data_IF_766045485075
#
_entry.id   IF_766045485075
#
_cell.length_a   1.000
_cell.length_b   1.000
_cell.length_c   1.000
_cell.angle_alpha   90.00
_cell.angle_beta   90.00
_cell.angle_gamma   90.00
#
_symmetry.space_group_name_H-M   'P 1'
#
loop_
_entity.id
_entity.type
_entity.pdbx_description
1 polymer ?
#
# COMPACT_ATOMS: atom_id res chain seq x y z
N UNK A 1 -59.94 42.65 -1.10
CA UNK A 1 -59.45 40.69 -1.27
C UNK A 1 -57.40 40.80 -1.07
N UNK A 2 -57.16 42.21 -1.21
CA UNK A 2 -55.57 42.37 -1.51
C UNK A 2 -54.86 42.34 -0.26
N UNK A 3 -54.54 42.30 0.88
CA UNK A 3 -54.20 42.31 2.10
C UNK A 3 -53.65 40.70 2.66
N UNK A 4 -54.63 39.62 1.92
CA UNK A 4 -54.55 38.45 3.04
C UNK A 4 -53.01 37.26 2.34
N UNK A 5 -52.90 37.65 0.93
CA UNK A 5 -52.19 37.32 -0.11
C UNK A 5 -50.51 37.30 0.05
N UNK A 6 -50.52 39.19 0.20
CA UNK A 6 -48.86 39.18 0.92
C UNK A 6 -48.11 38.97 2.14
N UNK A 7 -48.91 38.66 3.40
CA UNK A 7 -48.75 37.47 4.42
C UNK A 7 -47.76 36.23 4.25
N UNK A 8 -48.86 35.14 3.47
CA UNK A 8 -48.52 34.36 3.35
C UNK A 8 -47.23 33.64 2.50
N UNK A 9 -46.91 34.96 1.71
CA UNK A 9 -45.50 34.55 0.62
C UNK A 9 -44.16 34.97 1.66
N UNK A 10 -44.59 36.17 2.71
CA UNK A 10 -43.24 36.38 3.51
C UNK A 10 -43.01 34.98 4.40
N UNK A 11 -43.70 34.45 5.23
CA UNK A 11 -43.62 33.83 6.01
C UNK A 11 -43.46 32.34 5.48
N UNK A 12 -43.43 31.80 4.15
CA UNK A 12 -42.59 31.03 3.33
C UNK A 12 -41.33 31.34 3.10
N UNK A 13 -40.91 32.46 2.82
CA UNK A 13 -39.69 32.89 2.38
C UNK A 13 -38.65 33.17 3.84
N UNK A 14 -39.48 33.11 4.95
CA UNK A 14 -38.34 32.94 6.09
C UNK A 14 -38.27 31.98 6.51
N UNK A 15 -38.89 30.76 6.11
CA UNK A 15 -39.20 29.11 6.49
C UNK A 15 -38.20 28.82 5.68
N UNK A 16 -37.56 29.23 4.27
CA UNK A 16 -36.78 28.56 3.44
C UNK A 16 -35.48 29.33 3.92
N UNK A 17 -35.05 30.54 4.28
CA UNK A 17 -33.90 31.00 4.96
C UNK A 17 -33.77 30.63 6.09
N UNK A 18 -34.52 29.87 6.88
CA UNK A 18 -33.89 29.01 8.00
C UNK A 18 -33.82 27.70 8.42
N UNK A 19 -34.47 27.16 7.30
CA UNK A 19 -33.98 25.88 6.48
C UNK A 19 -31.98 25.67 5.76
N UNK A 20 -32.18 26.56 5.29
CA UNK A 20 -30.36 27.04 4.33
C UNK A 20 -29.71 27.77 5.21
N UNK A 21 -29.92 27.67 6.73
CA UNK A 21 -29.36 28.38 7.45
C UNK A 21 -28.22 27.38 8.81
N UNK A 22 -28.31 26.45 8.56
CA UNK A 22 -27.76 24.89 9.16
C UNK A 22 -26.41 24.50 8.13
N UNK A 23 -26.00 25.32 7.03
CA UNK A 23 -24.73 24.35 6.79
C UNK A 23 -24.15 24.72 8.19
N UNK A 24 -24.12 23.60 9.37
CA UNK A 24 -22.81 23.84 10.16
C UNK A 24 -21.46 23.95 9.15
N UNK A 25 -20.48 25.05 9.42
CA UNK A 25 -19.53 25.36 8.46
C UNK A 25 -18.27 24.25 9.62
N UNK A 26 -18.69 23.49 8.80
CA UNK A 26 -17.74 22.44 8.89
C UNK A 26 -16.12 23.44 9.54
N UNK A 27 -15.35 22.70 10.92
CA UNK A 27 -14.20 23.66 11.16
C UNK A 27 -13.39 22.97 9.71
N UNK A 28 -12.73 24.01 9.07
CA UNK A 28 -11.47 23.88 7.68
C UNK A 28 -10.46 23.02 8.63
N UNK A 29 -10.56 21.67 8.03
CA UNK A 29 -9.49 20.95 9.05
C UNK A 29 -8.39 21.23 8.06
N UNK A 30 -6.92 21.64 8.68
CA UNK A 30 -6.24 21.91 7.99
C UNK A 30 -5.52 20.81 7.50
N UNK A 31 -5.52 21.37 5.34
CA UNK A 31 -4.80 20.10 4.97
C UNK A 31 -3.76 21.19 5.08
N UNK A 32 -2.23 20.49 4.71
CA UNK A 32 -1.06 20.54 4.39
C UNK A 32 -1.06 21.54 3.10
N UNK A 33 -0.37 23.06 3.30
CA UNK A 33 -0.67 24.08 2.05
C UNK A 33 0.17 23.26 0.95
N UNK A 34 -0.27 23.26 0.02
CA UNK A 34 0.24 22.53 -1.72
C UNK A 34 1.54 23.28 -1.92
N UNK A 35 1.58 24.72 -1.53
CA UNK A 35 2.79 25.56 -1.88
C UNK A 35 3.68 25.71 -1.07
N UNK A 36 3.89 24.82 0.49
CA UNK A 36 4.37 24.62 1.53
C UNK A 36 5.91 23.68 0.39
N UNK A 37 7.30 24.23 1.18
CA UNK A 37 8.29 22.97 0.36
C UNK A 37 7.86 21.34 0.62
N UNK A 38 8.26 20.74 0.38
CA UNK A 38 7.73 19.29 -0.03
C UNK A 38 8.02 18.30 1.93
N UNK A 39 9.00 19.06 2.03
CA UNK A 39 9.54 18.25 3.38
C UNK A 39 8.36 18.29 4.50
N UNK A 40 7.61 19.89 4.55
CA UNK A 40 6.69 20.39 5.03
C UNK A 40 5.22 19.94 5.26
N UNK A 41 5.07 19.66 3.95
CA UNK A 41 3.73 18.78 3.26
C UNK A 41 3.74 17.23 4.14
N UNK A 42 4.91 16.33 3.57
CA UNK A 42 5.21 15.45 3.72
C UNK A 42 5.11 15.22 5.40
N UNK A 43 5.58 15.91 6.42
CA UNK A 43 5.80 16.10 7.84
C UNK A 43 4.24 16.02 8.49
N UNK A 44 3.56 17.05 7.60
CA UNK A 44 2.13 17.35 7.86
C UNK A 44 1.17 15.96 7.63
N UNK A 45 1.51 15.36 6.49
CA UNK A 45 0.56 14.40 6.04
C UNK A 45 0.62 13.25 6.67
N UNK A 46 2.12 12.88 7.13
CA UNK A 46 2.63 11.77 8.03
C UNK A 46 1.66 12.26 9.40
N UNK A 47 1.91 13.78 9.76
CA UNK A 47 1.17 13.68 11.44
C UNK A 47 -0.68 13.03 10.86
N UNK A 48 -1.14 13.58 10.16
CA UNK A 48 -2.72 13.18 9.67
C UNK A 48 -2.34 11.62 9.56
N UNK A 49 -1.74 11.35 9.17
CA UNK A 49 -2.05 9.62 8.65
C UNK A 49 -1.95 9.12 10.29
N UNK A 50 -0.89 10.01 11.10
CA UNK A 50 -0.96 9.18 12.77
C UNK A 50 -2.23 9.59 13.43
N UNK A 51 -2.89 10.62 13.38
CA UNK A 51 -3.66 11.50 14.21
C UNK A 51 -5.24 10.38 13.62
N UNK A 52 -5.38 9.95 12.59
CA UNK A 52 -6.58 9.74 11.65
C UNK A 52 -6.92 8.15 10.97
N UNK A 53 -5.55 7.35 10.55
CA UNK A 53 -5.96 6.23 9.54
C UNK A 53 -4.56 5.57 10.15
N UNK A 54 -3.66 5.92 10.94
CA UNK A 54 -2.89 4.38 11.83
C UNK A 54 -4.13 4.07 13.52
N UNK A 55 -4.00 2.92 13.15
CA UNK A 55 -5.11 2.03 14.07
C UNK A 55 -4.51 0.44 14.06
N UNK A 56 -4.07 0.08 15.43
CA UNK A 56 -3.66 -1.22 15.93
C UNK A 56 -2.37 -1.42 14.94
N UNK A 57 -1.33 -0.40 14.62
CA UNK A 57 -0.42 -0.57 13.79
C UNK A 57 -0.67 -1.06 12.88
N UNK A 58 -1.45 -0.59 11.77
CA UNK A 58 -1.81 -0.50 10.51
C UNK A 58 -2.41 0.39 10.29
N UNK A 59 -2.43 0.95 8.83
CA UNK A 59 -2.75 1.74 7.90
C UNK A 59 -4.06 1.49 7.29
N UNK A 60 -5.02 2.78 7.61
CA UNK A 60 -6.46 2.28 7.10
C UNK A 60 -6.35 3.33 6.01
N UNK A 61 -6.78 3.16 4.59
CA UNK A 61 -6.49 4.25 3.92
C UNK A 61 -7.90 4.85 3.69
N UNK A 62 -8.78 4.73 4.39
CA UNK A 62 -10.17 5.85 4.32
C UNK A 62 -10.62 6.59 5.35
N UNK A 63 -10.57 7.72 5.69
CA UNK A 63 -11.11 8.48 6.73
C UNK A 63 -12.26 9.47 6.44
N UNK A 64 -13.59 8.97 7.09
CA UNK A 64 -14.44 9.90 6.82
C UNK A 64 -15.09 10.68 7.57
N UNK A 65 -15.00 12.11 7.72
CA UNK A 65 -15.33 12.62 8.64
C UNK A 65 -16.72 13.19 9.29
N UNK A 66 -17.41 13.53 10.32
CA UNK A 66 -18.75 14.31 10.49
C UNK A 66 -18.87 15.15 9.12
N UNK A 67 -20.57 15.30 8.76
CA UNK A 67 -21.48 14.67 9.99
C UNK A 67 -21.39 13.46 9.09
N UNK A 68 -20.68 12.60 8.77
CA UNK A 68 -21.54 11.13 8.24
C UNK A 68 -21.35 10.12 9.48
N UNK A 69 -20.13 10.55 10.27
CA UNK A 69 -20.29 9.96 11.29
C UNK A 69 -20.30 10.08 12.73
N UNK A 70 -21.37 11.05 12.51
CA UNK A 70 -22.18 11.75 13.48
C UNK A 70 -21.01 12.86 14.13
N UNK A 71 -20.52 12.60 15.72
CA UNK A 71 -19.58 13.27 15.92
C UNK A 71 -17.89 13.14 16.24
N UNK A 72 -17.87 12.16 15.16
CA UNK A 72 -16.45 11.59 15.28
C UNK A 72 -16.24 11.02 13.83
N UNK A 73 -14.89 10.67 13.43
CA UNK A 73 -14.41 10.47 12.05
C UNK A 73 -14.49 8.91 11.91
N UNK A 74 -14.92 8.20 11.26
CA UNK A 74 -15.03 6.64 10.94
C UNK A 74 -13.82 6.07 9.56
N UNK A 75 -13.11 5.24 10.11
CA UNK A 75 -12.53 4.59 9.15
C UNK A 75 -13.12 3.24 7.99
N UNK A 76 -12.48 3.89 6.81
CA UNK A 76 -12.91 2.81 5.83
C UNK A 76 -11.66 1.77 5.70
N UNK A 77 -12.15 0.08 6.19
CA UNK A 77 -11.57 -0.34 5.47
C UNK A 77 -11.14 -1.22 4.25
N UNK A 78 -10.53 -0.77 3.77
CA UNK A 78 -9.96 -1.07 2.06
C UNK A 78 -9.08 -2.68 1.91
N UNK A 79 -9.55 -3.32 0.83
CA UNK A 79 -8.41 -4.07 0.48
C UNK A 79 -7.18 -3.60 0.47
N UNK A 80 -6.75 -2.64 0.25
CA UNK A 80 -5.14 -1.90 0.45
C UNK A 80 -4.59 -1.70 1.50
N UNK A 81 -5.30 -2.07 2.70
CA UNK A 81 -4.85 -1.68 4.04
C UNK A 81 -3.34 -2.23 4.09
N UNK A 82 -3.09 -3.46 4.06
CA UNK A 82 -2.19 -4.35 4.17
C UNK A 82 -0.86 -4.04 3.04
N UNK A 83 -1.28 -3.26 1.94
CA UNK A 83 -0.19 -2.69 0.97
C UNK A 83 0.28 -1.62 1.49
N UNK A 84 -0.65 -0.62 2.21
CA UNK A 84 -0.34 1.03 2.49
C UNK A 84 0.48 0.51 4.23
N UNK A 85 -0.01 -0.45 4.86
CA UNK A 85 1.24 -0.32 6.27
C UNK A 85 2.41 -0.91 5.20
N UNK A 86 2.94 -2.36 4.57
CA UNK A 86 4.00 -2.35 3.75
C UNK A 86 4.71 -0.75 3.14
N UNK A 87 4.15 -0.55 2.33
CA UNK A 87 4.57 1.00 1.63
C UNK A 87 4.99 1.46 2.98
N UNK A 88 4.26 2.43 4.14
CA UNK A 88 4.29 2.80 5.49
C UNK A 88 5.66 2.39 6.24
N UNK A 89 5.80 1.01 6.26
CA UNK A 89 7.18 0.30 6.56
C UNK A 89 8.39 0.30 6.08
N UNK A 90 8.53 0.53 4.81
CA UNK A 90 9.67 0.35 3.89
C UNK A 90 9.80 2.23 3.85
N UNK A 91 8.85 3.18 3.74
CA UNK A 91 9.12 4.36 4.16
C UNK A 91 9.74 4.75 5.59
N UNK A 92 9.34 4.32 6.45
CA UNK A 92 9.75 4.42 7.90
C UNK A 92 11.32 4.09 7.83
N UNK A 93 12.17 2.53 7.53
CA UNK A 93 12.85 2.18 7.24
C UNK A 93 13.89 3.07 6.63
N UNK A 94 13.65 3.81 5.77
CA UNK A 94 14.43 4.70 5.19
C UNK A 94 14.77 5.53 5.47
N UNK A 95 13.35 6.51 6.28
CA UNK A 95 13.48 7.67 7.43
C UNK A 95 14.47 7.03 8.28
N UNK A 96 14.71 6.06 8.60
CA UNK A 96 15.61 5.51 10.04
C UNK A 96 16.79 5.75 9.57
N UNK A 97 17.19 5.00 8.21
CA UNK A 97 18.51 4.99 7.47
C UNK A 97 18.95 6.48 7.30
N UNK A 98 18.04 7.76 7.25
CA UNK A 98 18.41 8.87 7.10
C UNK A 98 18.85 9.43 8.21
N UNK A 99 17.68 9.42 9.11
CA UNK A 99 17.81 10.36 10.05
C UNK A 99 18.79 9.52 11.49
N UNK A 100 18.72 8.24 11.72
CA UNK A 100 19.38 7.44 13.11
C UNK A 100 18.44 7.99 13.89
N UNK A 101 17.27 8.58 14.20
CA UNK A 101 16.77 8.78 15.32
C UNK A 101 16.04 7.54 16.01
N UNK A 102 16.10 7.20 17.11
CA UNK A 102 15.55 6.07 17.49
C UNK A 102 14.04 5.93 17.50
N UNK A 103 13.61 7.28 17.39
CA UNK A 103 12.07 7.27 17.20
C UNK A 103 11.33 6.98 15.99
N UNK A 104 12.26 7.05 14.96
CA UNK A 104 11.84 6.84 13.79
C UNK A 104 12.51 5.17 13.70
N UNK A 105 12.91 4.78 13.85
CA UNK A 105 13.09 2.83 14.07
C UNK A 105 12.09 2.15 14.85
N UNK A 106 11.21 2.87 15.98
CA UNK A 106 10.40 2.66 17.01
C UNK A 106 9.22 2.76 16.31
N UNK A 107 9.13 3.65 15.18
CA UNK A 107 7.90 3.81 14.58
C UNK A 107 8.02 2.46 13.59
N UNK A 108 8.88 2.37 13.14
CA UNK A 108 8.50 1.29 12.08
C UNK A 108 8.59 0.03 12.54
N UNK A 109 9.58 -0.36 14.10
CA UNK A 109 8.98 -1.40 14.76
C UNK A 109 7.74 -1.57 14.92
N UNK A 110 6.51 -0.73 14.96
CA UNK A 110 5.50 -0.64 15.48
C UNK A 110 4.46 -1.13 14.51
N UNK A 111 4.96 -0.62 12.93
CA UNK A 111 4.22 -0.74 11.33
C UNK A 111 4.81 -2.48 11.47
N UNK A 112 5.86 -3.41 11.55
CA UNK A 112 6.49 -4.19 11.35
C UNK A 112 5.48 -5.11 12.32
N UNK A 113 5.49 -4.99 13.75
CA UNK A 113 4.24 -5.41 14.59
C UNK A 113 2.71 -5.56 13.94
N UNK A 114 2.17 -4.50 13.15
CA UNK A 114 1.00 -4.50 12.55
C UNK A 114 1.03 -5.20 11.23
N UNK A 115 1.91 -5.76 10.48
CA UNK A 115 2.46 -7.10 9.81
C UNK A 115 2.36 -8.01 10.45
N UNK A 116 2.80 -8.13 11.49
CA UNK A 116 2.73 -9.55 12.23
C UNK A 116 1.33 -9.71 12.79
N UNK A 117 0.64 -8.78 13.05
CA UNK A 117 -0.84 -8.40 13.42
C UNK A 117 -2.12 -9.17 12.72
N UNK A 118 -1.66 -8.83 11.16
CA UNK A 118 -2.50 -9.02 10.15
C UNK A 118 -2.02 -10.45 9.78
N UNK A 119 -1.41 -10.97 10.08
CA UNK A 119 -1.19 -13.12 10.18
C UNK A 119 -2.03 -13.04 11.28
N UNK A 120 -1.50 -12.73 12.55
CA UNK A 120 -1.90 -13.27 14.01
C UNK A 120 -3.31 -13.60 13.72
N UNK A 121 -4.21 -12.54 13.30
CA UNK A 121 -5.62 -12.57 13.38
C UNK A 121 -6.59 -13.32 12.46
N UNK A 122 -5.61 -13.73 11.60
CA UNK A 122 -6.41 -15.19 10.81
C UNK A 122 -5.99 -16.52 11.28
N UNK A 123 -5.30 -16.70 12.73
CA UNK A 123 -5.03 -17.85 13.00
C UNK A 123 -4.17 -19.30 12.97
N UNK A 124 -3.52 -18.94 11.12
CA UNK A 124 -2.83 -19.97 10.67
C UNK A 124 -1.29 -18.94 10.28
N UNK A 125 -0.65 -19.95 10.84
CA UNK A 125 1.09 -19.10 10.43
C UNK A 125 0.96 -19.17 8.63
N UNK A 126 1.24 -17.82 8.51
CA UNK A 126 1.75 -17.74 7.19
C UNK A 126 1.04 -17.27 6.29
N UNK A 127 -0.52 -17.22 6.76
CA UNK A 127 -1.76 -16.61 6.16
C UNK A 127 -2.02 -15.51 6.73
N UNK A 128 -2.20 -14.17 5.68
CA UNK A 128 -1.89 -12.58 6.09
C UNK A 128 -3.11 -11.97 5.38
N UNK A 129 -3.75 -11.69 6.31
CA UNK A 129 -4.89 -10.81 6.16
C UNK A 129 -4.97 -9.99 5.11
N UNK A 130 -5.98 -9.23 4.38
CA UNK A 130 -5.61 -7.95 3.78
C UNK A 130 -5.78 -6.85 4.42
N UNK A 131 -6.88 -7.03 5.73
CA UNK A 131 -7.31 -5.72 6.55
C UNK A 131 -7.70 -6.46 7.91
N UNK A 132 -7.75 -6.35 9.08
CA UNK A 132 -8.50 -5.98 10.34
C UNK A 132 -9.19 -4.72 10.75
N UNK A 133 -10.39 -5.72 11.67
CA UNK A 133 -10.60 -4.19 12.56
C UNK A 133 -10.86 -4.70 13.96
N UNK A 134 -11.06 -4.33 14.83
CA UNK A 134 -11.97 -4.22 16.04
C UNK A 134 -13.30 -3.94 16.32
N UNK A 135 -14.32 -5.09 16.60
CA UNK A 135 -15.70 -5.14 15.77
C UNK A 135 -16.11 -4.02 16.80
N UNK A 136 -15.95 -2.92 17.80
CA UNK A 136 -16.61 -2.44 18.57
C UNK A 136 -16.24 -0.66 18.02
N UNK A 137 -15.12 -0.44 17.14
CA UNK A 137 -15.00 0.59 16.32
C UNK A 137 -16.03 0.47 15.23
N UNK A 138 -16.11 1.87 15.18
CA UNK A 138 -17.85 2.20 14.08
C UNK A 138 -16.52 2.20 12.70
N UNK A 139 -16.93 1.37 11.97
CA UNK A 139 -16.56 1.10 10.43
C UNK A 139 -17.59 2.16 9.68
N UNK A 140 -17.17 2.84 8.88
CA UNK A 140 -17.96 2.88 7.35
C UNK A 140 -18.71 1.78 6.92
N UNK A 141 -17.96 0.66 6.52
CA UNK A 141 -18.01 -0.35 5.66
C UNK A 141 -16.97 -1.90 5.38
N UNK A 142 -17.73 -2.89 5.50
CA UNK A 142 -16.95 -3.97 5.13
C UNK A 142 -17.07 -4.04 3.44
N UNK A 143 -15.84 -3.88 2.74
CA UNK A 143 -15.70 -3.55 1.57
C UNK A 143 -15.35 -5.34 1.18
N UNK A 144 -16.24 -6.01 0.30
CA UNK A 144 -15.36 -6.96 -0.50
C UNK A 144 -15.65 -6.64 -1.78
N UNK A 145 -15.01 -6.47 -2.61
CA UNK A 145 -14.73 -6.00 -4.15
C UNK A 145 -15.56 -7.20 -5.08
N UNK A 146 -14.46 -8.52 -4.69
CA UNK A 146 -14.78 -9.83 -5.44
C UNK A 146 -15.60 -10.56 -4.51
N UNK A 147 -15.32 -10.75 -3.54
CA UNK A 147 -15.98 -11.87 -2.41
C UNK A 147 -16.66 -11.53 -0.70
N UNK A 148 -17.97 -10.92 -1.33
CA UNK A 148 -18.84 -10.74 -0.66
C UNK A 148 -18.75 -11.25 1.30
N UNK A 149 -18.29 -12.82 1.02
CA UNK A 149 -18.00 -13.78 2.24
C UNK A 149 -16.65 -14.14 2.93
N UNK A 150 -15.06 -12.85 2.75
CA UNK A 150 -14.08 -13.02 3.06
C UNK A 150 -13.94 -12.31 4.02
N UNK A 151 -14.77 -11.54 4.75
CA UNK A 151 -14.69 -11.32 6.25
C UNK A 151 -14.85 -12.39 7.08
N UNK A 152 -14.25 -12.64 8.15
CA UNK A 152 -14.00 -13.52 9.33
C UNK A 152 -13.94 -12.88 10.62
N UNK A 153 -14.56 -13.73 11.59
CA UNK A 153 -13.89 -13.61 12.73
C UNK A 153 -12.92 -13.90 13.33
N UNK A 154 -12.08 -13.22 14.09
CA UNK A 154 -10.62 -14.15 14.55
C UNK A 154 -11.12 -14.64 15.57
N UNK A 155 -10.55 -15.83 15.07
CA UNK A 155 -10.22 -16.92 16.95
C UNK A 155 -8.99 -16.61 17.65
N UNK A 156 -7.66 -15.48 17.22
CA UNK A 156 -6.84 -15.53 17.78
C UNK A 156 -6.55 -14.48 18.34
N UNK A 157 -7.74 -13.33 18.14
CA UNK A 157 -7.68 -11.79 18.65
C UNK A 157 -9.68 -11.78 18.92
N UNK A 158 -9.95 -12.31 19.54
CA UNK A 158 -11.20 -12.35 20.08
C UNK A 158 -11.71 -10.47 20.35
N UNK A 159 -12.83 -10.18 19.28
CA UNK A 159 -13.18 -8.84 18.89
C UNK A 159 -12.58 -8.28 17.89
N UNK A 160 -11.71 -9.18 16.74
CA UNK A 160 -11.42 -8.37 15.44
C UNK A 160 -12.05 -9.36 14.64
N UNK A 161 -12.21 -8.45 13.35
CA UNK A 161 -12.66 -8.65 12.15
C UNK A 161 -11.88 -9.03 11.55
N UNK A 162 -11.61 -9.41 10.55
CA UNK A 162 -10.47 -9.91 9.12
C UNK A 162 -10.54 -9.98 7.93
N UNK A 163 -10.47 -9.59 6.80
CA UNK A 163 -10.78 -9.76 5.47
C UNK A 163 -9.36 -10.83 4.86
N UNK A 164 -9.91 -12.16 4.10
CA UNK A 164 -9.21 -12.58 3.23
C UNK A 164 -9.12 -12.57 2.04
N UNK A 165 -8.20 -13.53 1.26
CA UNK A 165 -8.30 -13.18 -0.55
C UNK A 165 -7.02 -12.53 -0.47
N UNK A 166 -6.11 -12.32 -0.06
CA UNK A 166 -4.96 -11.99 -0.24
C UNK A 166 -4.06 -12.49 -1.44
N UNK A 167 -3.54 -11.09 -1.99
CA UNK A 167 -3.22 -11.21 -3.79
C UNK A 167 -2.14 -11.15 -3.62
N UNK A 168 -1.57 -11.33 -4.88
CA UNK A 168 -0.11 -11.54 -5.24
C UNK A 168 0.45 -9.85 -5.28
N UNK A 169 -0.04 -9.18 -5.28
CA UNK A 169 0.20 -7.11 -5.21
C UNK A 169 0.99 -7.57 -3.63
N UNK A 170 -0.35 -7.89 -2.56
CA UNK A 170 0.28 -7.48 -1.35
C UNK A 170 1.60 -8.90 -0.86
N UNK A 171 1.67 -10.10 -1.68
CA UNK A 171 2.70 -10.88 -1.67
C UNK A 171 3.96 -9.82 -1.86
N UNK A 172 4.40 -9.41 -2.77
CA UNK A 172 5.37 -8.74 -3.11
C UNK A 172 5.23 -7.06 -2.23
N UNK A 173 3.95 -6.44 -1.90
CA UNK A 173 4.22 -5.33 -1.00
C UNK A 173 5.19 -6.20 0.22
N UNK A 174 4.78 -7.21 0.71
CA UNK A 174 5.15 -7.73 2.24
C UNK A 174 6.75 -7.89 2.01
N UNK A 175 7.14 -8.95 1.23
CA UNK A 175 8.50 -9.45 1.03
C UNK A 175 9.83 -7.75 1.10
N UNK A 176 9.14 -7.09 -0.03
CA UNK A 176 9.34 -5.64 -0.28
C UNK A 176 9.87 -4.97 1.29
N UNK A 177 8.93 -4.52 2.09
CA UNK A 177 8.77 -3.86 2.93
C UNK A 177 9.71 -4.39 4.13
N UNK A 178 8.94 -5.61 4.49
CA UNK A 178 9.99 -6.50 5.78
C UNK A 178 11.40 -6.84 5.07
N UNK A 179 11.84 -7.06 4.25
CA UNK A 179 13.24 -7.18 3.20
C UNK A 179 13.88 -5.83 3.94
N UNK A 180 13.33 -5.03 2.98
CA UNK A 180 13.84 -3.76 3.52
C UNK A 180 14.03 -3.01 5.06
N UNK A 181 13.19 -3.46 6.09
CA UNK A 181 13.01 -3.22 6.86
C UNK A 181 14.44 -3.98 7.84
N UNK A 182 14.28 -5.41 7.76
CA UNK A 182 15.60 -6.21 7.99
C UNK A 182 16.95 -5.64 7.46
N UNK A 183 16.96 -4.69 6.39
CA UNK A 183 18.13 -4.77 6.04
C UNK A 183 18.87 -3.16 6.48
N UNK A 184 17.89 -2.62 6.68
CA UNK A 184 18.21 -1.24 7.13
C UNK A 184 17.83 -0.25 8.32
N UNK A 185 17.01 -0.91 8.74
CA UNK A 185 16.19 -0.25 10.19
C UNK A 185 16.39 -1.48 11.20
N UNK A 186 16.06 -2.34 11.32
CA UNK A 186 16.23 -3.61 12.30
C UNK A 186 17.12 -3.55 12.90
N UNK A 187 16.68 -3.69 14.59
CA UNK A 187 17.53 -4.73 15.48
C UNK A 187 18.13 -6.32 15.40
N UNK A 188 19.06 -6.73 16.24
CA UNK A 188 19.08 -8.05 15.68
C UNK A 188 18.01 -8.97 16.20
N UNK A 189 16.93 -8.11 17.49
CA UNK A 189 15.61 -9.30 18.00
C UNK A 189 14.77 -8.99 16.62
N UNK A 190 14.63 -7.94 16.32
CA UNK A 190 13.61 -7.46 14.78
C UNK A 190 14.15 -7.75 13.65
N UNK A 191 14.88 -8.19 13.54
CA UNK A 191 15.59 -9.33 11.95
C UNK A 191 15.06 -10.28 12.35
N UNK A 192 15.23 -10.87 13.48
CA UNK A 192 14.67 -12.32 13.82
C UNK A 192 12.90 -12.30 13.69
N UNK A 193 12.35 -11.76 14.15
CA UNK A 193 10.91 -11.35 14.07
C UNK A 193 10.95 -11.30 12.22
N UNK A 194 11.29 -10.39 11.77
CA UNK A 194 11.06 -9.97 10.32
C UNK A 194 11.44 -11.50 9.00
N UNK A 195 12.51 -12.04 10.08
CA UNK A 195 12.66 -13.37 8.83
C UNK A 195 11.90 -14.34 9.08
N UNK A 196 11.60 -14.62 10.80
CA UNK A 196 10.49 -15.60 11.16
C UNK A 196 9.13 -15.65 10.18
N UNK A 197 8.97 -14.55 10.38
CA UNK A 197 7.48 -13.70 9.30
C UNK A 197 7.46 -14.29 7.94
N UNK A 198 8.87 -13.93 7.17
CA UNK A 198 8.98 -14.38 6.08
C UNK A 198 9.05 -15.83 5.43
N UNK A 199 9.51 -16.35 6.57
CA UNK A 199 9.62 -17.79 6.69
C UNK A 199 8.48 -18.48 6.57
N UNK A 200 7.51 -17.77 7.38
CA UNK A 200 6.02 -18.93 7.41
C UNK A 200 5.49 -18.24 6.20
N UNK A 201 5.24 -17.27 5.89
CA UNK A 201 4.95 -16.06 5.26
C UNK A 201 5.08 -16.73 3.46
N UNK A 202 6.20 -16.40 3.34
CA UNK A 202 6.72 -17.49 1.81
C UNK A 202 6.86 -18.80 1.84
N UNK A 203 7.45 -19.42 3.18
CA UNK A 203 7.49 -20.68 3.44
C UNK A 203 5.75 -21.68 2.84
N UNK A 204 4.96 -21.19 3.71
CA UNK A 204 3.34 -21.47 3.33
C UNK A 204 2.70 -21.32 1.44
N UNK A 205 3.43 -20.38 0.81
CA UNK A 205 3.16 -20.29 -0.61
C UNK A 205 4.03 -21.54 -1.43
N UNK A 206 5.53 -21.88 -0.81
CA UNK A 206 6.36 -22.91 -1.75
C UNK A 206 5.44 -24.18 -1.22
N UNK A 207 5.16 -24.66 0.30
CA UNK A 207 4.45 -25.56 0.35
C UNK A 207 3.23 -25.89 -0.04
N UNK A 208 2.47 -24.94 -0.66
CA UNK A 208 1.33 -24.94 -1.38
C UNK A 208 1.23 -24.96 -2.58
N UNK A 209 2.94 -25.27 -3.20
CA UNK A 209 2.95 -25.18 -4.72
C UNK A 209 3.22 -23.66 -5.51
N UNK A 210 3.51 -22.93 -4.80
CA UNK A 210 3.61 -21.70 -5.00
C UNK A 210 2.20 -20.93 -5.34
N UNK A 211 1.27 -21.55 -4.51
CA UNK A 211 -0.28 -20.53 -4.24
C UNK A 211 -0.08 -19.61 -2.91
N UNK A 212 -0.84 -18.49 -3.10
CA UNK A 212 -1.40 -17.76 -2.12
C UNK A 212 -2.94 -18.74 -1.26
N UNK A 213 -2.53 -19.28 -0.90
CA UNK A 213 -3.55 -20.43 0.35
C UNK A 213 -4.49 -19.42 1.49
N UNK A 214 -5.63 -19.58 1.20
CA UNK A 214 -6.41 -18.81 2.68
C UNK A 214 -7.10 -20.09 3.58
N UNK A 215 -7.64 -19.49 4.33
CA UNK A 215 -7.72 -20.50 5.55
C UNK A 215 -8.94 -21.72 5.14
N UNK A 216 -9.66 -21.33 4.27
CA UNK A 216 -10.69 -22.30 3.47
C UNK A 216 -9.75 -23.71 2.81
N UNK A 217 -8.46 -23.25 2.61
CA UNK A 217 -7.96 -24.37 2.11
C UNK A 217 -7.72 -24.05 0.55
N UNK A 218 -8.26 -22.90 -0.21
CA UNK A 218 -8.23 -22.43 -1.02
C UNK A 218 -7.27 -21.43 -1.97
N UNK A 219 -7.15 -21.51 -3.20
CA UNK A 219 -5.85 -20.33 -3.85
C UNK A 219 -6.78 -19.11 -3.86
N UNK A 220 -6.38 -18.42 -3.42
CA UNK A 220 -6.81 -17.19 -3.63
C UNK A 220 -6.89 -16.33 -5.09
N UNK A 221 -8.17 -15.81 -5.33
CA UNK A 221 -8.24 -14.89 -6.50
C UNK A 221 -7.10 -14.79 -7.93
N UNK A 222 -6.24 -13.65 -6.54
CA UNK A 222 -4.74 -13.49 -7.17
C UNK A 222 -3.67 -13.95 -7.00
N UNK A 223 -3.52 -14.97 -6.26
CA UNK A 223 -2.30 -15.51 -5.46
C UNK A 223 -1.75 -16.93 -6.14
N UNK A 224 -2.15 -16.54 -7.55
CA UNK A 224 -1.12 -17.84 -8.50
C UNK A 224 0.08 -17.50 -9.19
N UNK A 225 1.50 -18.35 -8.24
CA UNK A 225 2.41 -18.45 -8.96
C UNK A 225 2.81 -19.47 -9.64
N UNK A 226 2.07 -20.67 -9.57
CA UNK A 226 2.57 -22.10 -9.42
C UNK A 226 2.31 -22.26 -11.08
N UNK A 227 3.93 -22.69 -11.05
CA UNK A 227 4.67 -22.99 -12.86
C UNK A 227 3.61 -24.04 -13.11
N UNK A 228 2.96 -25.22 -13.08
CA UNK A 228 1.61 -25.96 -13.75
C UNK A 228 0.52 -25.47 -13.89
N UNK A 229 0.57 -24.07 -13.60
CA UNK A 229 -1.21 -23.41 -13.67
C UNK A 229 -0.51 -22.29 -14.79
N UNK A 230 -1.61 -21.41 -15.82
CA UNK A 230 -1.77 -20.09 -16.48
C UNK A 230 -1.66 -19.28 -15.54
N UNK A 231 -0.41 -18.47 -15.40
CA UNK A 231 -0.14 -17.19 -15.00
C UNK A 231 0.39 -15.98 -15.73
N UNK A 232 0.54 -14.73 -14.95
CA UNK A 232 0.99 -14.05 -15.32
C UNK A 232 2.71 -13.84 -15.25
N UNK A 233 3.25 -13.35 -16.48
CA UNK A 233 4.90 -13.27 -16.59
C UNK A 233 5.12 -12.34 -15.56
N UNK A 234 4.62 -10.85 -14.81
CA UNK A 234 4.74 -10.89 -13.45
C UNK A 234 4.69 -11.43 -12.82
N UNK A 235 3.63 -12.52 -12.08
CA UNK A 235 4.40 -13.18 -10.92
C UNK A 235 4.93 -14.33 -10.98
N UNK A 236 6.01 -14.58 -12.23
CA UNK A 236 7.47 -15.01 -12.20
C UNK A 236 8.12 -14.22 -11.37
N UNK A 237 8.13 -12.94 -11.66
CA UNK A 237 9.31 -12.08 -11.25
C UNK A 237 9.43 -11.95 -9.70
N UNK A 238 7.88 -11.17 -9.34
CA UNK A 238 7.55 -11.26 -8.28
C UNK A 238 7.68 -12.78 -7.28
N UNK A 239 7.91 -14.23 -7.70
CA UNK A 239 7.75 -15.10 -7.11
C UNK A 239 9.25 -14.91 -6.63
N UNK A 240 10.51 -15.23 -7.90
CA UNK A 240 11.24 -15.04 -7.92
C UNK A 240 12.27 -14.41 -6.51
N UNK A 241 11.85 -13.02 -6.90
CA UNK A 241 12.18 -12.14 -5.93
C UNK A 241 12.15 -12.24 -4.46
N UNK A 242 10.41 -12.72 -3.98
CA UNK A 242 10.13 -13.30 -2.83
C UNK A 242 10.79 -14.41 -2.30
N UNK A 243 11.56 -15.25 -3.34
CA UNK A 243 12.17 -16.48 -2.70
C UNK A 243 13.65 -15.75 -2.38
N UNK A 244 14.19 -14.81 -3.33
CA UNK A 244 15.73 -14.50 -2.93
C UNK A 244 15.61 -13.36 -1.77
N UNK A 245 14.41 -13.22 -1.96
CA UNK A 245 14.46 -12.58 -0.37
C UNK A 245 14.60 -13.08 0.77
N UNK A 246 13.48 -13.96 0.93
CA UNK A 246 13.49 -15.16 1.88
C UNK A 246 14.84 -15.75 2.18
N UNK A 247 15.54 -16.40 0.97
CA UNK A 247 16.75 -16.60 1.02
C UNK A 247 17.58 -15.66 1.79
N UNK A 248 18.03 -14.38 1.46
CA UNK A 248 18.79 -13.29 1.75
C UNK A 248 18.14 -13.36 3.49
N UNK A 249 17.39 -13.38 3.96
CA UNK A 249 17.15 -13.20 5.64
C UNK A 249 16.82 -14.34 6.51
N UNK A 250 16.62 -15.77 5.92
CA UNK A 250 16.59 -16.26 6.53
C UNK A 250 17.51 -17.63 6.23
N UNK A 251 18.63 -17.27 5.66
CA UNK A 251 19.36 -18.28 5.58
C UNK A 251 19.33 -19.73 4.83
N UNK A 252 17.96 -20.13 4.68
CA UNK A 252 17.20 -21.54 4.65
C UNK A 252 17.30 -21.39 3.03
N UNK A 253 18.50 -22.87 2.83
CA UNK A 253 18.16 -23.49 1.17
C UNK A 253 17.48 -23.65 0.87
N UNK A 254 15.97 -23.99 1.58
CA UNK A 254 14.87 -24.18 0.91
C UNK A 254 14.36 -23.43 -0.35
N UNK A 255 14.68 -21.73 -0.07
CA UNK A 255 14.75 -21.14 -1.00
C UNK A 255 15.17 -20.89 -2.33
N UNK A 256 16.28 -20.93 -1.66
CA UNK A 256 17.32 -20.69 -2.87
C UNK A 256 17.08 -22.27 -4.03
N UNK A 257 16.82 -23.45 -3.53
CA UNK A 257 16.93 -24.36 -4.35
C UNK A 257 14.53 -24.50 -5.11
N UNK A 258 14.35 -23.68 -4.10
CA UNK A 258 12.84 -23.56 -5.11
C UNK A 258 13.30 -22.50 -6.26
N UNK A 259 14.13 -21.58 -5.99
CA UNK A 259 14.57 -20.18 -6.86
C UNK A 259 14.99 -21.02 -7.96
N UNK A 260 16.01 -21.91 -7.91
CA UNK A 260 16.55 -22.31 -9.15
C UNK A 260 15.81 -23.02 -9.82
N UNK A 261 15.01 -24.49 -8.88
CA UNK A 261 14.19 -24.88 -9.57
C UNK A 261 13.03 -24.59 -10.65
N UNK A 262 12.68 -23.02 -9.98
CA UNK A 262 11.84 -22.70 -10.90
C UNK A 262 12.34 -22.18 -12.31
N UNK A 263 13.68 -21.61 -12.19
CA UNK A 263 14.45 -20.99 -13.21
C UNK A 263 14.96 -22.05 -14.14
N UNK A 264 15.87 -23.42 -13.64
CA UNK A 264 16.32 -24.83 -14.48
C UNK A 264 14.98 -25.32 -15.55
N UNK A 265 13.56 -25.70 -14.36
CA UNK A 265 12.61 -26.31 -14.85
C UNK A 265 11.48 -25.14 -15.66
N UNK A 266 11.05 -24.46 -14.95
CA UNK A 266 10.21 -23.27 -15.41
C UNK A 266 10.45 -22.48 -16.15
N UNK A 267 11.60 -22.48 -16.12
CA UNK A 267 12.01 -20.75 -17.09
C UNK A 267 11.60 -19.32 -16.63
N UNK A 268 11.60 -19.60 -15.26
CA UNK A 268 10.72 -18.04 -14.73
C UNK A 268 11.56 -16.71 -14.56
N UNK A 269 12.79 -16.99 -14.84
CA UNK A 269 13.84 -16.06 -15.58
C UNK A 269 13.71 -15.45 -16.71
N UNK A 270 13.57 -15.93 -17.58
CA UNK A 270 12.63 -15.47 -18.67
C UNK A 270 11.23 -15.17 -19.27
N UNK A 271 10.42 -15.68 -18.09
CA UNK A 271 9.12 -15.13 -18.04
C UNK A 271 9.35 -14.13 -17.62
N UNK A 272 10.03 -13.54 -16.33
CA UNK A 272 10.64 -12.52 -15.59
C UNK A 272 11.02 -11.10 -17.04
N UNK A 273 11.70 -11.69 -17.90
CA UNK A 273 12.03 -10.31 -18.60
C UNK A 273 11.13 -9.78 -19.41
N UNK A 274 9.93 -10.48 -19.88
CA UNK A 274 8.74 -10.27 -20.15
C UNK A 274 7.22 -9.34 -19.18
N UNK A 275 7.95 -9.60 -18.00
CA UNK A 275 7.20 -9.16 -16.97
C UNK A 275 6.31 -7.80 -17.42
N UNK A 276 6.83 -7.03 -17.89
CA UNK A 276 6.16 -5.91 -18.72
C UNK A 276 5.47 -6.06 -20.02
N UNK A 277 3.85 -5.61 -20.18
CA UNK A 277 3.13 -5.92 -21.37
C UNK A 277 3.47 -4.82 -21.84
N UNK A 278 4.76 -4.33 -23.17
CA UNK A 278 4.34 -3.04 -23.97
C UNK A 278 3.39 -3.25 -25.41
N UNK A 279 2.40 -4.38 -25.34
CA UNK A 279 1.40 -4.26 -26.92
C UNK A 279 0.43 -5.51 -26.39
N UNK A 280 -1.03 -4.93 -26.53
CA UNK A 280 -1.19 -3.76 -26.80
C UNK A 280 -1.65 -2.72 -25.53
N UNK A 281 -1.37 -1.64 -26.04
CA UNK A 281 -1.17 -0.01 -25.04
C UNK A 281 -1.70 -0.05 -24.24
N UNK A 282 -3.14 -1.16 -24.10
CA UNK A 282 -4.11 -0.76 -23.31
C UNK A 282 -3.88 -1.50 -22.32
N UNK A 283 -3.46 -2.69 -22.65
CA UNK A 283 -3.37 -3.76 -21.51
C UNK A 283 -1.84 -3.48 -20.76
N UNK A 284 -1.44 -2.03 -21.10
CA UNK A 284 -0.54 -1.61 -20.22
C UNK A 284 -1.14 -1.47 -18.93
N UNK A 285 -0.91 -1.90 -17.29
CA UNK A 285 -1.39 -1.58 -16.03
C UNK A 285 -0.36 -0.72 -15.69
N UNK A 286 -0.70 0.84 -14.80
CA UNK A 286 0.36 1.22 -13.72
C UNK A 286 0.47 0.84 -12.98
N UNK A 287 -0.17 0.42 -11.53
CA UNK A 287 0.35 -0.29 -10.67
C UNK A 287 0.94 -1.74 -10.90
N UNK A 288 0.44 -2.29 -11.77
CA UNK A 288 1.74 -3.24 -11.91
C UNK A 288 2.97 -3.32 -11.85
N UNK A 289 3.70 -1.71 -12.46
CA UNK A 289 4.82 -1.76 -12.53
C UNK A 289 5.50 -1.26 -11.18
N UNK A 290 4.18 -0.71 -10.33
CA UNK A 290 5.21 -0.90 -8.14
C UNK A 290 5.23 -1.85 -8.13
N UNK A 291 4.74 -3.56 -8.31
CA UNK A 291 5.06 -4.56 -8.04
C UNK A 291 6.19 -5.15 -8.75
N UNK A 292 6.85 -4.79 -9.89
CA UNK A 292 7.78 -4.81 -10.76
C UNK A 292 8.75 -4.07 -10.24
N UNK A 293 8.68 -2.91 -9.87
CA UNK A 293 9.68 -2.19 -8.94
C UNK A 293 10.55 -2.65 -7.67
N UNK A 294 9.39 -2.85 -6.97
CA UNK A 294 9.78 -3.60 -5.37
C UNK A 294 9.89 -5.01 -5.56
N UNK A 295 9.85 -5.70 -6.90
CA UNK A 295 10.47 -6.85 -6.76
C UNK A 295 12.10 -6.99 -7.28
N UNK A 296 11.95 -6.25 -8.60
CA UNK A 296 13.67 -5.84 -8.63
C UNK A 296 14.69 -5.17 -7.68
N UNK A 297 13.61 -4.07 -6.60
CA UNK A 297 14.78 -3.66 -6.13
C UNK A 297 15.32 -4.61 -4.71
N UNK A 298 14.63 -5.86 -4.54
CA UNK A 298 15.04 -7.03 -4.01
C UNK A 298 15.93 -7.86 -4.88
N UNK A 299 15.42 -8.09 -5.62
CA UNK A 299 15.86 -9.42 -6.68
C UNK A 299 17.10 -9.13 -7.05
N UNK A 300 17.62 -7.91 -7.39
CA UNK A 300 18.88 -7.60 -8.54
C UNK A 300 19.92 -7.00 -6.76
N UNK A 301 19.42 -6.65 -5.82
CA UNK A 301 20.39 -6.49 -4.92
C UNK A 301 20.39 -7.76 -3.92
N UNK A 302 20.26 -8.78 -4.15
CA UNK A 302 20.05 -10.36 -3.68
C UNK A 302 20.79 -11.01 -5.05
N UNK A 303 21.11 -10.73 -5.59
CA UNK A 303 21.29 -11.63 -6.45
C UNK A 303 23.22 -11.62 -7.20
N UNK A 304 24.18 -12.73 -7.30
CA UNK A 304 24.93 -12.88 -7.11
C UNK A 304 25.34 -12.78 -8.74
N UNK A 305 24.49 -13.86 -9.19
CA UNK A 305 24.54 -14.89 -10.82
C UNK A 305 24.85 -13.51 -11.83
N UNK A 306 25.77 -13.46 -12.29
CA UNK A 306 25.90 -12.29 -13.73
C UNK A 306 25.52 -12.74 -14.75
N UNK A 307 24.77 -13.94 -14.96
CA UNK A 307 23.70 -13.68 -16.11
C UNK A 307 22.47 -14.11 -15.89
N UNK A 308 21.92 -13.93 -14.66
CA UNK A 308 20.56 -13.64 -14.39
C UNK A 308 20.21 -12.23 -13.93
N UNK A 309 21.19 -11.56 -13.59
CA UNK A 309 21.28 -10.13 -13.49
C UNK A 309 21.55 -9.40 -14.52
N UNK A 310 22.43 -10.42 -16.00
CA UNK A 310 21.70 -9.63 -16.67
C UNK A 310 20.12 -9.62 -17.73
N UNK A 311 19.89 -10.59 -17.17
CA UNK A 311 17.91 -10.83 -17.63
C UNK A 311 17.55 -10.26 -16.73
N UNK A 312 17.87 -9.50 -15.71
CA UNK A 312 17.01 -9.40 -14.72
C UNK A 312 17.42 -7.01 -15.48
N UNK A 313 18.68 -7.18 -16.01
CA UNK A 313 18.39 -5.27 -16.33
C UNK A 313 17.72 -5.64 -17.48
N UNK A 314 17.25 -6.80 -18.32
CA UNK A 314 17.09 -6.41 -20.05
C UNK A 314 15.24 -6.51 -18.99
N UNK A 315 14.89 -7.09 -17.89
CA UNK A 315 13.47 -6.98 -17.24
C UNK A 315 13.09 -5.36 -17.27
N UNK A 316 14.10 -4.77 -16.49
CA UNK A 316 14.10 -3.55 -16.03
C UNK A 316 13.75 -2.48 -17.01
N UNK A 317 14.45 -2.97 -17.74
CA UNK A 317 14.78 -1.93 -19.03
C UNK A 317 13.65 -1.63 -19.64
N UNK A 318 13.13 -2.86 -20.32
CA UNK A 318 11.46 -2.82 -20.87
C UNK A 318 10.50 -2.19 -19.57
N UNK A 319 10.23 -2.09 -18.23
CA UNK A 319 9.82 -1.38 -17.88
C UNK A 319 9.68 0.21 -17.77
N UNK A 320 11.40 0.29 -17.78
CA UNK A 320 11.65 1.75 -18.27
C UNK A 320 11.33 2.08 -19.20
N UNK A 321 11.46 1.51 -20.42
CA UNK A 321 11.17 2.06 -21.69
C UNK A 321 9.77 2.61 -21.35
N UNK A 322 8.91 1.44 -21.22
CA UNK A 322 7.33 1.90 -20.66
C UNK A 322 7.37 3.32 -19.77
N UNK A 323 7.42 3.28 -18.56
CA UNK A 323 7.49 4.14 -17.79
C UNK A 323 7.87 5.70 -18.71
N UNK A 324 8.84 5.46 -19.40
CA UNK A 324 9.14 7.28 -20.03
C UNK A 324 7.93 7.93 -20.77
N UNK A 325 7.20 6.64 -21.14
CA UNK A 325 5.53 7.14 -21.65
C UNK A 325 4.67 7.43 -20.65
N UNK A 326 4.68 7.49 -19.61
CA UNK A 326 4.22 7.64 -18.40
C UNK A 326 4.15 9.33 -18.65
N UNK A 327 2.59 9.84 -18.01
CA UNK A 327 2.71 11.23 -17.60
C UNK A 327 2.82 11.11 -16.26
N UNK A 328 3.81 11.71 -15.60
CA UNK A 328 3.69 11.53 -13.90
C UNK A 328 2.29 12.23 -13.49
N UNK A 329 1.35 11.41 -13.72
CA UNK A 329 -0.13 11.39 -13.32
C UNK A 329 -0.48 10.59 -11.73
N UNK A 330 0.92 9.41 -11.48
CA UNK A 330 0.84 8.89 -10.37
C UNK A 330 1.71 9.16 -9.54
N UNK A 331 1.66 8.98 -7.91
CA UNK A 331 2.48 9.31 -7.11
C UNK A 331 3.47 8.07 -7.00
N UNK A 332 3.34 7.00 -7.48
CA UNK A 332 4.92 5.90 -7.46
C UNK A 332 5.22 6.16 -8.79
N UNK A 333 5.40 7.04 -9.92
CA UNK A 333 6.18 7.12 -11.11
C UNK A 333 7.35 7.23 -10.45
N UNK A 334 7.68 8.55 -9.59
CA UNK A 334 9.15 9.29 -9.50
C UNK A 334 9.47 8.22 -8.69
N UNK A 335 9.35 7.28 -7.73
CA UNK A 335 9.97 5.83 -7.07
C UNK A 335 10.45 5.34 -8.44
N UNK A 336 9.94 4.85 -9.47
CA UNK A 336 10.14 3.97 -10.63
C UNK A 336 11.89 4.68 -10.91
N UNK A 337 12.05 5.78 -11.41
CA UNK A 337 13.51 6.41 -11.96
C UNK A 337 13.84 6.59 -11.06
N UNK A 338 13.72 6.58 -9.50
CA UNK A 338 14.54 6.36 -8.32
C UNK A 338 15.56 5.49 -8.67
N UNK A 339 14.57 3.99 -8.15
CA UNK A 339 14.49 2.87 -8.26
C UNK A 339 16.05 2.38 -9.29
N UNK A 340 14.97 2.63 -10.55
CA UNK A 340 15.91 2.33 -11.43
C UNK A 340 17.07 2.60 -11.98
N UNK A 341 17.52 3.86 -11.50
CA UNK A 341 19.11 4.73 -11.16
C UNK A 341 19.72 3.92 -10.30
N UNK A 342 18.92 3.78 -9.32
CA UNK A 342 19.93 3.11 -7.80
C UNK A 342 20.50 1.52 -8.46
N UNK A 343 19.53 0.79 -9.06
CA UNK A 343 19.56 -0.79 -9.65
C UNK A 343 20.72 -0.57 -10.81
N UNK A 344 20.62 0.37 -12.20
CA UNK A 344 21.64 0.01 -13.06
C UNK A 344 22.87 1.13 -12.95
N UNK A 345 22.77 2.03 -12.16
CA UNK A 345 23.92 3.24 -12.43
C UNK A 345 23.77 4.04 -13.58
N UNK A 346 22.47 3.81 -14.52
CA UNK A 346 22.25 5.14 -15.12
C UNK A 346 21.12 6.02 -14.80
N UNK A 347 21.93 7.62 -15.38
CA UNK A 347 20.96 8.57 -15.05
C UNK A 347 19.37 8.47 -15.85
N UNK A 348 18.54 8.62 -14.93
CA UNK A 348 17.35 8.23 -15.33
C UNK A 348 16.41 9.52 -14.44
N UNK A 349 16.89 10.32 -13.22
CA UNK A 349 15.90 11.23 -12.39
C UNK A 349 16.53 12.95 -13.03
N UNK A 350 15.81 13.19 -14.16
CA UNK A 350 15.99 14.02 -14.72
C UNK A 350 14.96 14.88 -14.26
N UNK A 351 15.05 16.53 -14.68
CA UNK A 351 14.84 17.98 -14.36
C UNK A 351 13.12 17.26 -14.15
N UNK A 352 12.08 16.83 -15.01
CA UNK A 352 10.97 16.35 -15.40
C UNK A 352 10.80 15.82 -13.93
N UNK A 353 11.52 14.36 -13.33
CA UNK A 353 11.37 13.59 -12.84
C UNK A 353 11.66 14.44 -11.37
N UNK A 354 12.54 15.45 -11.19
CA UNK A 354 12.53 16.41 -10.08
C UNK A 354 11.29 17.23 -9.64
N UNK A 355 10.74 17.79 -10.57
CA UNK A 355 9.86 18.77 -10.75
C UNK A 355 8.17 17.76 -10.06
N UNK A 356 8.34 16.10 -10.87
CA UNK A 356 7.40 15.48 -10.09
C UNK A 356 7.40 15.13 -8.89
N UNK A 357 8.77 14.95 -8.61
CA UNK A 357 9.04 15.16 -6.92
C UNK A 357 8.61 16.26 -5.99
N UNK A 358 9.03 17.20 -6.44
CA UNK A 358 8.77 18.39 -6.03
C UNK A 358 7.02 18.78 -5.95
N UNK A 359 6.50 18.03 -6.73
CA UNK A 359 5.11 18.68 -6.58
C UNK A 359 4.35 17.16 -6.11
N UNK A 360 4.61 16.00 -5.42
CA UNK A 360 4.04 15.21 -4.65
C UNK A 360 3.12 15.75 -3.87
N UNK A 361 1.69 15.07 -4.02
CA UNK A 361 0.49 15.22 -2.71
C UNK A 361 0.86 13.75 -2.26
N UNK A 362 1.13 14.43 -0.45
CA UNK A 362 1.28 13.20 0.72
C UNK A 362 -0.10 12.59 0.71
N UNK A 363 -1.41 12.91 0.15
CA UNK A 363 -2.69 13.21 0.61
C UNK A 363 -3.46 13.65 -0.08
N UNK A 364 -4.59 13.47 -0.04
CA UNK A 364 -5.99 14.46 -0.31
C UNK A 364 -7.19 14.30 0.48
N UNK A 365 -8.02 15.49 0.38
CA UNK A 365 -9.21 15.69 1.12
C UNK A 365 -10.49 15.76 0.30
N UNK A 366 -11.11 15.16 0.01
CA UNK A 366 -12.80 15.29 -1.09
C UNK A 366 -13.79 15.77 -0.33
N UNK A 367 -14.62 16.75 -0.40
CA UNK A 367 -15.83 16.60 -0.18
C UNK A 367 -17.00 15.35 -0.84
N UNK A 368 -17.62 14.67 -0.36
CA UNK A 368 -18.09 13.48 -1.41
C UNK A 368 -19.55 13.56 -0.67
N UNK A 369 -20.97 13.06 -1.23
CA UNK A 369 -21.89 12.75 -0.92
C UNK A 369 -21.92 10.86 -0.72
N UNK A 370 -22.12 10.96 0.68
CA UNK A 370 -22.48 9.55 0.91
C UNK A 370 -23.85 9.20 1.55
N UNK A 371 -24.11 7.70 0.96
CA UNK A 371 -25.62 7.39 1.77
C UNK A 371 -25.51 6.89 2.87
N UNK A 372 -26.00 7.37 4.17
CA UNK A 372 -26.49 6.98 5.41
C UNK A 372 -27.84 6.13 5.60
N UNK A 373 -27.78 5.02 6.14
CA UNK A 373 -28.63 4.02 6.11
C UNK A 373 -29.20 4.61 7.38
N UNK A 374 -30.42 4.86 8.08
CA UNK A 374 -31.48 5.71 8.71
C UNK A 374 -32.61 4.95 9.33
N UNK A 375 -33.08 4.54 10.40
CA UNK A 375 -34.41 4.35 10.71
C UNK A 375 -35.59 4.82 9.73
N UNK A 376 -35.61 5.73 9.30
CA UNK A 376 -36.36 6.83 8.45
C UNK A 376 -36.18 6.28 7.08
N UNK A 377 -35.19 5.55 6.31
CA UNK A 377 -34.44 4.98 5.39
C UNK A 377 -33.08 5.48 4.84
N UNK A 378 -32.61 5.76 3.88
CA UNK A 378 -31.38 6.28 3.05
C UNK A 378 -31.56 7.78 2.94
N UNK A 379 -30.12 8.53 3.75
CA UNK A 379 -30.19 9.51 3.49
C UNK A 379 -28.78 10.29 3.18
N UNK A 380 -29.30 10.77 1.94
CA UNK A 380 -27.98 11.72 1.58
C UNK A 380 -27.27 12.89 2.32
N UNK A 381 -25.39 12.79 2.94
CA UNK A 381 -24.79 13.40 3.82
C UNK A 381 -23.55 13.61 3.06
N UNK A 382 -23.16 14.73 2.92
CA UNK A 382 -22.21 15.52 2.16
C UNK A 382 -21.21 15.48 3.66
N UNK A 383 -19.90 14.74 3.02
CA UNK A 383 -18.66 14.49 4.10
C UNK A 383 -17.57 14.83 3.86
N UNK A 384 -16.34 15.36 4.49
CA UNK A 384 -14.92 14.86 4.06
C UNK A 384 -14.43 14.11 4.35
N UNK A 385 -14.29 13.13 2.76
CA UNK A 385 -13.35 11.81 2.94
C UNK A 385 -11.45 12.12 2.73
N UNK A 386 -10.81 11.69 3.33
CA UNK A 386 -9.48 12.21 3.12
C UNK A 386 -8.57 10.45 3.14
N UNK A 387 -7.63 10.73 2.30
CA UNK A 387 -6.75 9.47 2.04
C UNK A 387 -5.34 10.13 1.97
N UNK A 388 -4.06 9.37 2.50
CA UNK A 388 -2.95 9.96 2.71
C UNK A 388 -2.13 8.47 1.82
N UNK A 389 -1.60 9.34 1.24
CA UNK A 389 -0.56 8.50 0.20
C UNK A 389 0.80 7.71 1.30
N UNK A 390 0.71 6.88 1.54
CA UNK A 390 2.05 5.60 2.15
C UNK A 390 2.93 5.87 0.69
N UNK A 391 3.02 5.42 -0.46
CA UNK A 391 3.26 5.67 -1.45
C UNK A 391 4.16 6.81 -1.28
N UNK A 392 3.68 7.85 -1.44
CA UNK A 392 4.18 9.19 -1.46
C UNK A 392 5.29 9.51 0.24
N UNK A 393 4.80 8.78 0.73
CA UNK A 393 6.05 9.13 1.94
C UNK A 393 7.11 7.98 1.46
N UNK A 394 6.90 7.09 1.33
CA UNK A 394 8.11 6.33 0.51
C UNK A 394 8.63 6.84 -0.26
N UNK A 395 8.57 7.22 -1.66
CA UNK A 395 9.10 7.67 -2.52
C UNK A 395 9.58 9.67 -1.77
N UNK A 396 9.41 9.64 -0.96
CA UNK A 396 10.20 10.66 -0.29
C UNK A 396 11.65 10.38 0.34
N UNK A 397 10.98 9.28 1.56
CA UNK A 397 11.93 8.95 2.22
C UNK A 397 13.11 8.27 1.30
N UNK A 398 12.60 7.31 0.95
CA UNK A 398 14.11 6.55 -0.33
C UNK A 398 14.53 7.42 -1.14
N UNK A 399 13.84 8.54 -1.76
CA UNK A 399 14.20 9.86 -2.68
C UNK A 399 15.41 10.57 -1.52
N UNK A 400 15.14 10.75 -0.47
CA UNK A 400 16.36 11.33 0.71
C UNK A 400 17.33 10.18 0.97
N UNK A 401 16.89 9.06 0.99
CA UNK A 401 18.11 8.13 1.46
C UNK A 401 19.09 7.94 0.34
N UNK A 402 18.63 8.26 -0.81
CA UNK A 402 19.05 7.76 -2.33
C UNK A 402 19.57 8.70 -2.50
N UNK A 403 19.74 10.18 -2.15
CA UNK A 403 20.39 11.12 -2.33
C UNK A 403 19.63 12.26 -3.46
N UNK A 404 18.06 12.11 -3.75
CA UNK A 404 17.89 12.26 -5.14
C UNK A 404 16.51 13.36 -4.57
N UNK A 405 16.47 13.63 -3.26
CA UNK A 405 15.88 14.78 -2.72
C UNK A 405 16.80 15.48 -1.63
N UNK A 406 16.33 17.18 -1.97
CA UNK A 406 17.64 17.59 -0.83
C UNK A 406 16.70 17.92 0.45
N UNK A 407 17.55 17.69 1.70
CA UNK A 407 16.72 17.94 2.54
C UNK A 407 15.91 19.42 2.70
N UNK A 408 16.32 20.71 1.99
CA UNK A 408 15.51 22.00 2.10
C UNK A 408 14.00 21.85 1.49
N UNK A 409 14.38 20.89 0.45
CA UNK A 409 12.86 20.76 -0.58
C UNK A 409 11.74 20.74 0.49
#
# INVERSE_FOLDING_TARGET
MTALFARRIWTLCTLWAIASGLAWGQPEMPVPDPAAPLHERITAWDALLHEYHYHDNIVQTQVIFPPFGEDRHITGNHEDVAGHTAALLAAYSHRYAVTREPAHRAAADDLMQGILNLERVTGVPGCVARSFYQTDRPLWHEQAYFFPNEWHDSKTMPGYRWEGDLSSDKFTDFFFAVGTYWEICADEEHKQLAADFLDRFVGRCVDFNFKLVDVDGKMTLWGNFCPDLPHENLNALEMLAGLRTAYKVTGKDRYLAAYHMLIDRYHYDDQAILAKVLWPKEWTVPWDDSLAAQSYYMLMRFEDDPSLMQKYRMSINRHYFAWKDYKFGYASVPFYFMLYQVLTGEEAVDGSVLDAIKNMRGGHRTLRTFTKNTPDGPQQVQSYEEEVSADTILNYWFGRHYGFIDPAW
#
